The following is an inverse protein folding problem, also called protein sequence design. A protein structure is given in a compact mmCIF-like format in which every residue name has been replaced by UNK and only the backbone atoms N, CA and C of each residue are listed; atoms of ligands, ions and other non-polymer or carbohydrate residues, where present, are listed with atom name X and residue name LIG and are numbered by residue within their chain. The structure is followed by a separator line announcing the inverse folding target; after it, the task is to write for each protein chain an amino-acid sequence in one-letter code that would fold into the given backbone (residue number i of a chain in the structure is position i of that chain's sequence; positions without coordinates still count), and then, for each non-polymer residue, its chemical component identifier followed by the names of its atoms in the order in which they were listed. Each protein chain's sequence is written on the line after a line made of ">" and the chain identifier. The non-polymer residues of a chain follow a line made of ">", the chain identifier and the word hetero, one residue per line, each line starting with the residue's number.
data_IF_262942666002
#
_entry.id   IF_262942666002
#
_cell.length_a   1.000
_cell.length_b   1.000
_cell.length_c   1.000
_cell.angle_alpha   90.00
_cell.angle_beta   90.00
_cell.angle_gamma   90.00
#
_symmetry.space_group_name_H-M   'P 1'
#
loop_
_entity.id
_entity.type
_entity.pdbx_description
1 polymer ?
#
# COMPACT_ATOMS: atom_id res chain seq x y z
N UNK A 1 21.80 56.13 110.90
CA UNK A 1 22.74 56.65 109.69
C UNK A 1 22.81 54.90 109.56
N UNK A 2 23.62 54.00 109.90
CA UNK A 2 23.54 52.11 110.06
C UNK A 2 22.57 51.55 108.85
N UNK A 3 21.05 51.65 109.19
CA UNK A 3 19.77 51.32 108.84
C UNK A 3 19.58 51.76 107.30
N UNK A 4 19.88 53.32 106.96
CA UNK A 4 19.78 53.61 105.72
C UNK A 4 20.77 52.86 105.02
N UNK A 5 22.40 52.88 105.25
CA UNK A 5 22.86 52.30 104.41
C UNK A 5 23.23 50.99 103.87
N UNK A 6 22.37 49.85 104.80
CA UNK A 6 21.57 48.90 104.42
C UNK A 6 20.83 48.46 104.04
N UNK A 7 19.78 49.12 103.43
CA UNK A 7 18.60 49.75 102.79
C UNK A 7 19.21 49.98 100.66
N UNK A 8 20.13 51.30 100.75
CA UNK A 8 21.11 51.51 99.56
C UNK A 8 21.65 50.31 99.18
N UNK A 9 22.52 49.59 100.40
CA UNK A 9 22.93 48.05 99.85
C UNK A 9 22.23 46.97 99.43
N UNK A 10 20.81 47.11 100.33
CA UNK A 10 20.01 46.01 99.70
C UNK A 10 19.51 46.26 98.16
N UNK A 11 19.44 47.56 98.25
CA UNK A 11 18.74 47.95 97.00
C UNK A 11 19.61 47.62 95.39
N UNK A 12 20.54 48.22 95.79
CA UNK A 12 21.90 48.02 94.97
C UNK A 12 21.74 46.40 94.26
N UNK A 13 22.24 45.71 95.54
CA UNK A 13 21.85 44.47 95.21
C UNK A 13 20.66 43.85 94.46
N UNK A 14 19.83 44.18 94.79
CA UNK A 14 18.59 43.82 94.20
C UNK A 14 19.11 43.77 92.69
N UNK A 15 18.63 45.36 92.11
CA UNK A 15 19.32 46.19 91.00
C UNK A 15 20.23 44.88 90.25
N UNK A 16 21.42 44.87 90.56
CA UNK A 16 22.24 44.12 89.99
C UNK A 16 21.82 42.72 89.70
N UNK A 17 21.10 41.94 90.61
CA UNK A 17 20.31 40.77 90.69
C UNK A 17 19.51 40.78 89.26
N UNK A 18 18.25 42.03 89.30
CA UNK A 18 17.10 42.37 87.99
C UNK A 18 18.00 42.37 87.11
N UNK A 19 19.39 42.57 86.39
CA UNK A 19 19.92 43.01 85.86
C UNK A 19 20.45 41.09 85.46
N UNK A 20 21.25 41.01 86.08
CA UNK A 20 21.94 39.40 85.80
C UNK A 20 20.86 38.84 85.19
N UNK A 21 19.41 38.51 85.81
CA UNK A 21 18.56 38.00 85.59
C UNK A 21 17.86 37.59 84.42
N UNK A 22 17.52 39.27 83.71
CA UNK A 22 17.25 39.97 82.78
C UNK A 22 18.12 39.45 81.37
N UNK A 23 19.48 39.69 82.08
CA UNK A 23 20.33 39.52 80.67
C UNK A 23 20.68 38.04 80.13
N UNK A 24 20.58 36.93 81.49
CA UNK A 24 19.93 35.93 81.49
C UNK A 24 19.19 34.82 80.92
N UNK A 25 17.80 35.73 80.84
CA UNK A 25 17.09 35.51 80.13
C UNK A 25 17.01 35.76 78.56
N UNK A 26 17.14 37.16 78.53
CA UNK A 26 17.47 37.32 77.11
C UNK A 26 18.47 36.63 76.16
N UNK A 27 19.33 35.98 76.91
CA UNK A 27 20.15 35.27 75.97
C UNK A 27 19.82 33.77 75.82
N UNK A 28 18.92 33.25 77.15
CA UNK A 28 18.48 31.66 77.12
C UNK A 28 17.26 32.19 75.85
N UNK A 29 16.28 33.28 75.63
CA UNK A 29 15.29 33.49 74.05
C UNK A 29 16.24 33.51 72.81
N UNK A 30 17.34 34.37 73.09
CA UNK A 30 17.68 34.26 71.68
C UNK A 30 18.65 33.08 71.43
N UNK A 31 18.98 32.11 72.39
CA UNK A 31 19.13 31.23 72.33
C UNK A 31 18.44 29.94 71.51
N UNK A 32 17.46 29.82 72.40
CA UNK A 32 15.90 29.00 71.66
C UNK A 32 15.54 29.74 70.18
N UNK A 33 15.90 30.90 70.06
CA UNK A 33 15.24 31.66 68.64
C UNK A 33 16.46 31.43 67.60
N UNK A 34 17.65 31.16 67.82
CA UNK A 34 18.71 30.62 67.12
C UNK A 34 18.41 29.20 66.55
N UNK A 35 18.31 28.25 67.54
CA UNK A 35 17.70 26.68 68.13
C UNK A 35 16.73 26.62 66.90
N UNK A 36 15.40 27.24 67.21
CA UNK A 36 14.22 27.13 65.97
C UNK A 36 14.53 27.03 64.46
N UNK A 37 15.37 28.44 64.46
CA UNK A 37 15.68 28.85 63.06
C UNK A 37 16.38 27.73 62.63
N UNK A 38 17.38 27.13 62.86
CA UNK A 38 17.96 25.95 63.01
C UNK A 38 17.65 24.97 62.41
N UNK A 39 16.60 24.53 62.76
CA UNK A 39 15.60 23.02 63.24
C UNK A 39 14.78 23.48 61.53
N UNK A 40 14.77 24.66 61.80
CA UNK A 40 13.51 24.83 60.13
C UNK A 40 14.24 24.96 59.51
N UNK A 41 15.44 25.30 59.45
CA UNK A 41 16.56 25.50 58.17
C UNK A 41 16.67 24.23 57.68
N UNK A 42 17.03 23.30 58.73
CA UNK A 42 17.55 21.52 58.29
C UNK A 42 16.01 20.97 57.28
N UNK A 43 14.76 21.01 58.69
CA UNK A 43 13.68 20.39 58.05
C UNK A 43 13.10 20.79 56.42
N UNK A 44 13.85 22.20 56.38
CA UNK A 44 13.06 22.81 54.28
C UNK A 44 14.31 22.15 53.92
N UNK A 45 15.88 22.16 54.19
CA UNK A 45 17.04 21.82 53.46
C UNK A 45 16.55 20.02 53.36
N UNK A 46 15.94 19.36 54.17
CA UNK A 46 15.86 18.18 54.22
C UNK A 46 14.69 17.65 53.17
N UNK A 47 13.40 18.36 53.09
CA UNK A 47 12.35 18.11 52.40
C UNK A 47 12.94 18.63 50.66
N UNK A 48 13.11 19.50 50.91
CA UNK A 48 13.65 19.89 49.51
C UNK A 48 15.18 18.98 49.12
N UNK A 49 15.48 18.34 49.56
CA UNK A 49 16.23 17.16 49.42
C UNK A 49 15.41 15.60 49.05
N UNK A 50 14.02 15.23 50.07
CA UNK A 50 13.62 14.21 49.36
C UNK A 50 12.67 14.44 48.85
N UNK A 51 11.93 15.58 47.96
CA UNK A 51 11.30 16.18 47.01
C UNK A 51 11.99 16.30 45.62
N UNK A 52 13.40 16.62 45.63
CA UNK A 52 14.19 16.52 44.26
C UNK A 52 14.88 15.33 43.81
N UNK A 53 14.82 14.31 45.16
CA UNK A 53 15.52 12.74 44.98
C UNK A 53 14.19 12.24 44.36
N UNK A 54 13.24 12.23 44.99
CA UNK A 54 11.82 11.19 44.28
C UNK A 54 11.69 11.93 42.89
N UNK A 55 11.58 13.25 42.53
CA UNK A 55 11.04 13.76 41.26
C UNK A 55 12.39 12.91 40.64
N UNK A 56 13.96 13.05 41.06
CA UNK A 56 14.87 12.32 39.70
C UNK A 56 14.42 10.79 39.58
N UNK A 57 14.34 10.20 40.52
CA UNK A 57 13.77 8.79 40.91
C UNK A 57 12.74 8.47 39.61
N UNK A 58 11.63 8.94 39.94
CA UNK A 58 10.33 8.69 39.40
C UNK A 58 10.68 9.25 38.23
N UNK A 59 11.03 10.36 37.47
CA UNK A 59 11.48 10.33 36.16
C UNK A 59 12.22 10.17 35.70
N UNK A 60 13.45 9.39 36.29
CA UNK A 60 14.55 8.02 35.79
C UNK A 60 13.83 6.86 35.13
N UNK A 61 12.98 6.14 36.31
CA UNK A 61 11.98 5.21 36.43
C UNK A 61 11.38 5.23 34.69
N UNK A 62 10.25 6.09 34.91
CA UNK A 62 9.33 6.47 33.73
C UNK A 62 10.43 6.38 32.31
N UNK A 63 11.13 7.17 32.49
CA UNK A 63 12.06 7.14 30.85
C UNK A 63 12.78 6.20 30.82
N UNK A 64 13.16 5.21 31.83
CA UNK A 64 13.35 3.61 31.68
C UNK A 64 12.75 2.68 30.84
N UNK A 65 11.67 2.41 32.17
CA UNK A 65 10.72 1.67 31.27
C UNK A 65 9.80 2.01 30.10
N UNK A 66 9.71 3.57 29.70
CA UNK A 66 9.01 3.58 28.23
C UNK A 66 10.34 3.66 26.99
N UNK A 67 11.55 3.33 27.42
CA UNK A 67 12.66 2.83 26.49
C UNK A 67 12.72 1.36 26.47
N UNK A 68 12.66 0.44 27.54
CA UNK A 68 12.51 -1.01 27.59
C UNK A 68 11.14 -1.61 27.02
N UNK A 69 9.79 -0.64 26.91
CA UNK A 69 8.76 -1.04 25.99
C UNK A 69 8.74 -0.73 24.90
N UNK A 70 9.36 0.29 24.71
CA UNK A 70 9.93 0.65 23.15
C UNK A 70 10.93 -0.26 22.52
N UNK A 71 11.79 -0.95 23.21
CA UNK A 71 12.86 -1.55 23.17
C UNK A 71 12.59 -2.89 22.49
N UNK A 72 11.64 -3.51 23.27
CA UNK A 72 10.77 -5.40 23.54
C UNK A 72 9.69 -4.81 22.44
N UNK A 73 9.04 -3.41 22.06
CA UNK A 73 7.93 -3.63 20.93
C UNK A 73 9.05 -3.65 19.68
N UNK A 74 9.89 -3.54 19.52
CA UNK A 74 10.50 -2.99 18.27
C UNK A 74 11.29 -4.51 18.10
N UNK A 75 11.76 -5.74 19.10
CA UNK A 75 12.34 -6.74 18.87
C UNK A 75 11.01 -7.66 18.64
N UNK A 76 9.61 -7.55 19.35
CA UNK A 76 8.41 -8.29 18.80
C UNK A 76 8.28 -8.45 17.04
N UNK A 77 8.05 -6.97 16.73
CA UNK A 77 8.11 -6.80 15.59
C UNK A 77 8.66 -7.29 14.50
N UNK A 78 10.10 -7.27 14.49
CA UNK A 78 10.89 -7.43 14.04
C UNK A 78 10.73 -9.66 14.31
N UNK A 79 10.50 -10.43 15.25
CA UNK A 79 10.35 -11.52 15.11
C UNK A 79 9.31 -11.72 14.33
N UNK A 80 8.13 -11.05 14.27
CA UNK A 80 6.76 -11.32 13.63
C UNK A 80 7.30 -10.82 12.19
N UNK A 81 8.01 -10.34 11.78
CA UNK A 81 8.35 -9.87 10.45
C UNK A 81 9.12 -10.82 9.83
N UNK A 82 10.34 -11.47 10.71
CA UNK A 82 10.98 -12.46 10.42
C UNK A 82 10.73 -13.84 10.06
N UNK A 83 9.13 -14.45 10.50
CA UNK A 83 8.57 -15.64 10.54
C UNK A 83 7.54 -15.33 9.68
N UNK A 84 6.98 -14.15 9.31
CA UNK A 84 6.27 -14.08 7.79
C UNK A 84 7.17 -14.06 6.58
N UNK A 85 8.36 -13.43 6.86
CA UNK A 85 9.70 -13.83 5.46
C UNK A 85 9.68 -15.36 5.32
N UNK A 86 10.05 -15.84 6.71
CA UNK A 86 10.52 -17.19 6.04
C UNK A 86 9.27 -17.92 5.59
N UNK A 87 7.92 -17.44 6.43
CA UNK A 87 6.58 -18.46 5.94
C UNK A 87 6.31 -18.15 4.72
N UNK A 88 6.67 -17.16 4.00
CA UNK A 88 6.64 -16.84 2.56
C UNK A 88 7.98 -17.42 1.47
N UNK A 89 9.50 -17.09 2.04
CA UNK A 89 10.12 -17.96 0.81
C UNK A 89 9.50 -19.35 1.12
N UNK A 90 9.29 -19.86 2.32
CA UNK A 90 8.64 -21.43 2.14
C UNK A 90 7.54 -21.94 0.91
N UNK A 91 6.43 -21.18 1.00
CA UNK A 91 5.48 -21.28 -0.15
C UNK A 91 6.48 -21.06 -1.46
N UNK A 92 6.69 -19.93 -1.45
CA UNK A 92 7.51 -19.33 -2.95
C UNK A 92 8.46 -20.85 -3.24
N UNK A 93 9.20 -21.51 -2.47
CA UNK A 93 10.17 -23.06 -3.27
C UNK A 93 8.91 -23.87 -3.21
N UNK A 94 8.01 -24.61 -2.44
CA UNK A 94 7.03 -25.26 -2.29
C UNK A 94 6.11 -25.33 -4.31
N UNK A 95 5.89 -24.28 -4.28
CA UNK A 95 5.23 -23.03 -5.99
C UNK A 95 5.90 -23.60 -6.58
N UNK A 96 6.97 -23.36 -6.54
CA UNK A 96 8.36 -23.23 -7.72
C UNK A 96 8.68 -24.96 -8.18
N UNK A 97 8.69 -25.48 -6.73
CA UNK A 97 9.15 -26.87 -7.06
C UNK A 97 7.71 -28.13 -7.44
N UNK A 98 6.45 -27.39 -6.92
CA UNK A 98 5.67 -27.77 -7.95
C UNK A 98 5.01 -27.71 -9.38
N UNK A 99 5.71 -26.47 -9.79
CA UNK A 99 5.99 -26.14 -11.28
C UNK A 99 6.52 -26.38 -11.79
N UNK A 100 7.70 -26.79 -11.48
CA UNK A 100 8.96 -27.48 -12.15
C UNK A 100 8.49 -29.05 -12.58
N UNK A 101 7.76 -29.51 -11.01
CA UNK A 101 7.34 -31.33 -11.46
C UNK A 101 5.94 -31.31 -12.61
N UNK A 102 5.46 -30.12 -12.39
CA UNK A 102 4.31 -30.03 -13.72
C UNK A 102 4.78 -29.57 -15.13
N UNK A 103 6.12 -29.24 -14.97
CA UNK A 103 6.78 -28.77 -16.55
C UNK A 103 7.17 -30.17 -16.47
N UNK A 104 7.85 -31.05 -15.81
CA UNK A 104 8.88 -32.02 -15.76
C UNK A 104 7.90 -33.02 -16.52
N UNK A 105 6.42 -33.31 -15.74
CA UNK A 105 5.93 -34.31 -16.44
C UNK A 105 4.93 -34.24 -17.64
N UNK A 106 4.75 -32.57 -17.59
CA UNK A 106 4.48 -32.84 -19.67
C UNK A 106 5.67 -32.61 -20.40
N UNK A 107 6.62 -32.74 -20.05
CA UNK A 107 7.62 -32.67 -21.22
C UNK A 107 8.01 -34.52 -21.27
N UNK A 108 7.41 -34.96 -19.76
CA UNK A 108 8.21 -36.77 -20.22
C UNK A 108 6.57 -37.17 -21.36
N UNK A 109 5.53 -36.74 -21.54
CA UNK A 109 4.31 -36.84 -21.79
C UNK A 109 4.04 -36.67 -23.16
N UNK A 110 5.29 -35.69 -23.68
CA UNK A 110 5.11 -35.39 -25.37
C UNK A 110 5.48 -36.69 -26.30
N UNK A 111 6.46 -36.55 -25.74
CA UNK A 111 7.46 -37.65 -26.70
C UNK A 111 6.80 -39.31 -26.86
N UNK A 112 5.87 -39.51 -25.77
CA UNK A 112 4.99 -40.64 -25.45
C UNK A 112 3.87 -40.56 -26.78
N UNK A 113 3.03 -40.02 -26.76
CA UNK A 113 2.14 -39.03 -27.51
C UNK A 113 2.69 -39.50 -29.15
N UNK A 114 4.24 -38.73 -29.19
CA UNK A 114 3.99 -38.68 -30.81
C UNK A 114 4.81 -40.10 -31.12
N UNK A 115 5.55 -40.88 -30.15
CA UNK A 115 5.52 -41.84 -30.28
C UNK A 115 4.63 -42.77 -30.62
N UNK A 116 3.48 -42.71 -30.18
CA UNK A 116 2.38 -43.71 -30.69
C UNK A 116 1.56 -43.55 -31.78
N UNK A 117 1.95 -42.05 -32.67
CA UNK A 117 1.59 -41.14 -33.99
C UNK A 117 2.48 -41.71 -35.02
N UNK A 118 3.29 -41.88 -34.58
CA UNK A 118 4.37 -42.60 -35.43
C UNK A 118 3.90 -43.66 -35.59
N UNK A 119 3.70 -44.86 -34.91
CA UNK A 119 3.62 -46.01 -34.61
C UNK A 119 2.37 -46.42 -35.47
N UNK A 120 1.60 -45.25 -35.03
CA UNK A 120 -0.18 -45.75 -35.85
C UNK A 120 -0.13 -45.31 -37.11
N UNK A 121 0.86 -44.59 -37.49
CA UNK A 121 1.13 -44.08 -39.29
C UNK A 121 1.56 -44.81 -39.84
N UNK A 122 2.76 -45.57 -38.81
CA UNK A 122 3.97 -46.83 -40.05
C UNK A 122 2.61 -47.92 -39.47
N UNK A 123 2.09 -48.28 -38.83
CA UNK A 123 0.91 -49.39 -39.21
C UNK A 123 -0.11 -49.48 -40.30
N UNK A 124 -0.35 -47.73 -40.81
CA UNK A 124 -1.11 -47.47 -41.47
C UNK A 124 -0.47 -47.74 -43.11
N UNK A 125 0.57 -46.89 -43.10
CA UNK A 125 1.70 -47.22 -44.13
C UNK A 125 1.90 -49.01 -44.54
N UNK A 126 1.85 -49.74 -43.68
CA UNK A 126 1.97 -51.39 -44.21
C UNK A 126 1.17 -51.76 -44.57
N UNK A 127 -0.43 -51.42 -43.79
CA UNK A 127 -1.59 -51.79 -45.02
C UNK A 127 -1.95 -51.74 -45.63
N UNK A 128 -1.33 -50.25 -46.39
CA UNK A 128 -1.34 -49.29 -48.00
C UNK A 128 -0.41 -49.99 -48.79
N UNK A 129 0.93 -50.70 -48.33
CA UNK A 129 1.83 -51.07 -48.96
C UNK A 129 1.90 -52.83 -49.01
N UNK A 130 0.58 -53.16 -48.24
CA UNK A 130 -0.36 -54.84 -48.81
C UNK A 130 -0.65 -54.78 -50.04
N UNK A 131 -1.49 -53.94 -50.55
CA UNK A 131 -2.41 -53.59 -51.46
C UNK A 131 -1.81 -53.82 -52.91
N UNK A 132 -2.37 -54.44 -53.84
CA UNK A 132 -1.42 -54.34 -55.33
C UNK A 132 -2.10 -53.30 -55.75
N UNK A 133 -1.27 -52.37 -56.37
CA UNK A 133 -1.22 -50.88 -57.19
C UNK A 133 -1.89 -51.52 -58.70
N UNK A 134 -3.12 -51.20 -59.03
CA UNK A 134 -3.40 -51.43 -60.31
C UNK A 134 -3.22 -50.01 -61.23
N UNK A 135 -3.08 -49.87 -62.21
CA UNK A 135 -3.29 -48.28 -63.32
C UNK A 135 -4.31 -48.29 -64.00
N UNK A 136 -5.02 -47.61 -62.56
CA UNK A 136 -5.92 -46.55 -63.51
C UNK A 136 -5.96 -45.81 -64.60
N UNK A 137 -5.33 -45.41 -65.77
CA UNK A 137 -5.26 -44.61 -66.58
C UNK A 137 -7.06 -44.24 -67.03
N UNK A 138 -7.92 -43.39 -66.64
CA UNK A 138 -8.60 -42.65 -67.71
C UNK A 138 -9.29 -41.94 -67.09
N UNK A 139 -8.88 -40.76 -67.17
CA UNK A 139 -10.19 -39.33 -67.77
C UNK A 139 -10.67 -38.57 -66.51
N UNK A 140 -9.97 -37.44 -66.39
CA UNK A 140 -11.04 -36.23 -66.51
C UNK A 140 -10.66 -35.05 -66.55
N UNK A 141 -9.99 -34.28 -67.43
CA UNK A 141 -9.77 -32.80 -67.70
C UNK A 141 -10.87 -31.98 -67.65
N UNK A 142 -11.56 -30.87 -66.87
CA UNK A 142 -12.60 -30.10 -67.33
C UNK A 142 -12.04 -28.63 -66.30
N UNK A 143 -11.37 -27.91 -67.05
CA UNK A 143 -11.27 -26.33 -66.56
C UNK A 143 -11.43 -25.18 -65.34
N UNK A 144 -10.20 -24.68 -65.02
CA UNK A 144 -10.48 -23.12 -64.33
C UNK A 144 -11.64 -22.73 -64.16
N UNK A 145 -12.45 -21.79 -63.25
CA UNK A 145 -12.99 -20.73 -63.29
C UNK A 145 -12.29 -19.76 -62.15
N UNK A 146 -11.88 -18.43 -62.81
CA UNK A 146 -11.51 -17.37 -61.95
C UNK A 146 -12.05 -16.42 -61.61
N UNK A 147 -12.67 -15.61 -60.66
CA UNK A 147 -12.39 -13.97 -60.76
C UNK A 147 -13.81 -13.38 -59.54
N UNK A 148 -13.10 -13.23 -58.56
CA UNK A 148 -13.45 -11.79 -57.64
C UNK A 148 -12.82 -11.92 -56.74
N UNK A 149 -12.03 -10.59 -56.66
CA UNK A 149 -11.12 -10.44 -55.50
C UNK A 149 -12.06 -9.81 -54.45
N UNK A 150 -12.70 -10.63 -53.14
CA UNK A 150 -13.37 -10.53 -52.62
C UNK A 150 -12.08 -9.66 -51.57
N UNK A 151 -12.11 -9.12 -50.83
CA UNK A 151 -11.18 -8.33 -49.71
C UNK A 151 -11.70 -8.61 -48.69
N UNK A 152 -11.64 -10.48 -48.04
CA UNK A 152 -11.77 -10.76 -46.98
C UNK A 152 -11.59 -10.18 -46.15
N UNK A 153 -12.32 -9.64 -45.26
CA UNK A 153 -12.77 -9.02 -43.87
C UNK A 153 -12.24 -10.28 -42.42
N UNK A 154 -10.98 -10.21 -41.48
CA UNK A 154 -11.00 -10.81 -40.50
C UNK A 154 -11.80 -11.35 -39.74
N UNK A 155 -12.88 -12.24 -39.58
CA UNK A 155 -13.74 -12.10 -38.48
C UNK A 155 -13.06 -12.02 -37.21
N UNK A 156 -14.30 -11.44 -36.44
CA UNK A 156 -14.27 -11.19 -35.11
C UNK A 156 -14.55 -12.38 -34.39
N UNK A 157 -13.60 -12.79 -33.13
CA UNK A 157 -14.36 -13.30 -32.41
C UNK A 157 -15.23 -12.87 -31.16
N UNK A 158 -16.41 -13.38 -30.98
CA UNK A 158 -17.42 -12.15 -29.97
C UNK A 158 -17.94 -13.04 -29.48
N UNK A 159 -17.37 -14.77 -29.13
CA UNK A 159 -17.48 -15.54 -27.92
C UNK A 159 -19.10 -15.69 -27.87
N UNK A 160 -20.08 -15.52 -28.75
CA UNK A 160 -21.07 -15.96 -29.14
C UNK A 160 -21.27 -17.27 -30.53
N UNK A 161 -19.98 -17.15 -31.07
CA UNK A 161 -19.82 -17.97 -32.38
C UNK A 161 -19.15 -19.13 -31.53
N UNK A 162 -19.79 -20.44 -31.53
CA UNK A 162 -18.48 -21.44 -31.31
C UNK A 162 -17.72 -21.35 -32.36
N UNK A 163 -16.36 -21.49 -31.05
CA UNK A 163 -14.96 -21.66 -31.30
C UNK A 163 -14.64 -22.34 -32.54
N UNK A 164 -15.11 -23.67 -32.98
CA UNK A 164 -14.83 -23.89 -33.85
C UNK A 164 -15.42 -23.98 -35.01
N UNK A 165 -16.05 -22.88 -35.29
CA UNK A 165 -17.10 -21.90 -36.77
C UNK A 165 -16.28 -20.79 -36.76
N UNK A 166 -15.55 -19.93 -35.99
CA UNK A 166 -14.18 -18.86 -36.06
C UNK A 166 -13.27 -19.39 -36.49
N UNK A 167 -13.01 -20.37 -36.03
CA UNK A 167 -11.43 -21.06 -36.66
C UNK A 167 -11.67 -21.74 -37.97
N UNK A 168 -12.40 -22.36 -38.53
CA UNK A 168 -12.82 -22.12 -39.63
C UNK A 168 -12.78 -21.19 -40.43
N UNK A 169 -13.79 -20.31 -40.31
CA UNK A 169 -13.40 -19.06 -40.87
C UNK A 169 -12.36 -18.31 -41.11
N UNK A 170 -11.44 -18.09 -39.64
CA UNK A 170 -9.97 -17.63 -39.71
C UNK A 170 -9.29 -18.66 -40.65
N UNK A 171 -9.38 -19.73 -40.71
CA UNK A 171 -8.71 -20.57 -41.47
C UNK A 171 -8.97 -20.12 -43.02
N UNK A 172 -9.86 -20.03 -43.58
CA UNK A 172 -10.51 -19.91 -44.51
C UNK A 172 -9.55 -18.62 -45.39
N UNK A 173 -9.99 -17.51 -43.84
CA UNK A 173 -9.76 -16.22 -44.60
C UNK A 173 -7.85 -16.11 -45.27
N UNK A 174 -7.10 -17.26 -43.96
CA UNK A 174 -5.90 -17.10 -43.58
C UNK A 174 -5.78 -17.81 -45.12
N UNK A 175 -5.95 -18.88 -45.55
CA UNK A 175 -5.71 -19.92 -46.92
C UNK A 175 -5.67 -18.74 -47.93
N UNK A 176 -6.98 -18.43 -47.84
CA UNK A 176 -7.04 -16.84 -49.02
C UNK A 176 -6.42 -16.41 -49.37
N UNK A 177 -5.48 -15.64 -48.45
CA UNK A 177 -4.39 -14.65 -48.39
C UNK A 177 -2.89 -15.00 -47.92
N UNK A 178 -2.91 -16.95 -48.17
CA UNK A 178 -2.10 -17.37 -47.93
C UNK A 178 -0.89 -16.69 -47.16
N UNK A 179 -1.79 -16.63 -45.91
CA UNK A 179 -0.72 -16.12 -44.37
C UNK A 179 0.15 -17.40 -44.29
N UNK A 180 1.65 -16.76 -43.90
CA UNK A 180 1.92 -17.60 -42.96
C UNK A 180 2.04 -18.07 -41.31
N UNK A 181 2.60 -19.02 -40.84
CA UNK A 181 2.54 -19.46 -39.12
C UNK A 181 2.47 -17.81 -38.44
N UNK A 182 3.28 -17.18 -38.80
CA UNK A 182 4.04 -16.13 -37.68
C UNK A 182 2.94 -15.33 -38.29
N UNK A 183 1.87 -15.13 -39.14
CA UNK A 183 1.18 -14.01 -39.50
C UNK A 183 -0.23 -14.59 -39.16
N UNK A 184 -0.64 -15.33 -38.83
CA UNK A 184 -1.52 -16.21 -38.55
C UNK A 184 -1.33 -15.79 -36.82
N UNK A 185 -0.43 -16.45 -36.74
CA UNK A 185 -0.25 -15.93 -34.96
C UNK A 185 -0.20 -15.21 -34.29
N UNK A 186 0.45 -13.91 -35.19
CA UNK A 186 -0.02 -12.17 -35.09
C UNK A 186 -1.30 -11.56 -35.03
N UNK A 187 -2.04 -12.19 -36.18
CA UNK A 187 -3.70 -11.91 -36.25
C UNK A 187 -3.94 -12.48 -34.75
N UNK A 188 -4.17 -13.58 -34.49
CA UNK A 188 -4.69 -14.21 -33.25
C UNK A 188 -4.17 -13.59 -31.79
N UNK A 189 -3.05 -12.99 -31.86
CA UNK A 189 -2.57 -12.16 -30.82
C UNK A 189 -3.06 -10.74 -30.46
N UNK A 190 -2.98 -10.18 -31.46
CA UNK A 190 -3.27 -8.80 -31.70
C UNK A 190 -4.26 -8.78 -30.83
N UNK A 191 -5.91 -9.82 -31.33
CA UNK A 191 -6.93 -9.65 -31.46
C UNK A 191 -7.72 -10.34 -29.83
N UNK A 192 -6.79 -11.42 -29.46
CA UNK A 192 -6.57 -11.81 -27.88
C UNK A 192 -6.36 -11.13 -26.89
N UNK A 193 -5.16 -10.36 -27.40
CA UNK A 193 -4.53 -8.94 -26.64
C UNK A 193 -5.60 -7.54 -26.40
N UNK A 194 -6.28 -7.51 -27.79
CA UNK A 194 -7.29 -6.45 -27.80
C UNK A 194 -8.74 -6.76 -26.71
N UNK A 195 -8.56 -7.86 -26.67
CA UNK A 195 -9.90 -7.92 -25.86
C UNK A 195 -9.75 -8.53 -24.48
N UNK A 196 -8.81 -8.89 -24.82
CA UNK A 196 -8.44 -8.98 -23.17
C UNK A 196 -7.85 -7.42 -22.44
N UNK A 197 -7.08 -6.87 -22.65
CA UNK A 197 -6.31 -5.54 -23.02
C UNK A 197 -6.69 -4.28 -23.11
N UNK A 198 -7.24 -4.78 -24.36
CA UNK A 198 -7.35 -3.32 -25.07
C UNK A 198 -8.52 -2.44 -24.31
N UNK A 199 -8.32 -1.19 -24.19
CA UNK A 199 -8.74 0.06 -23.64
C UNK A 199 -10.52 0.43 -23.98
N UNK A 200 -11.03 -0.32 -24.98
CA UNK A 200 -12.72 0.35 -24.91
C UNK A 200 -12.83 0.26 -24.13
N UNK A 201 -13.33 -0.73 -23.24
CA UNK A 201 -13.78 -1.07 -21.86
C UNK A 201 -13.67 -0.14 -20.85
N UNK A 202 -12.30 0.16 -20.57
CA UNK A 202 -11.90 1.27 -19.61
C UNK A 202 -12.51 2.72 -20.15
N UNK A 203 -12.20 3.06 -20.98
CA UNK A 203 -13.61 4.41 -21.61
C UNK A 203 -14.67 4.28 -21.05
N UNK A 204 -15.15 2.90 -20.38
CA UNK A 204 -16.73 3.25 -19.93
C UNK A 204 -16.26 4.04 -18.73
N UNK A 205 -15.29 3.01 -17.91
CA UNK A 205 -15.26 3.34 -16.52
C UNK A 205 -14.37 4.89 -16.52
N UNK A 206 -13.82 5.35 -17.23
CA UNK A 206 -13.10 6.73 -16.67
C UNK A 206 -14.72 7.48 -17.10
N UNK A 207 -15.36 7.49 -18.45
CA UNK A 207 -16.45 7.97 -18.50
C UNK A 207 -17.88 7.99 -16.76
N UNK A 208 -18.03 6.94 -16.14
CA UNK A 208 -18.35 7.06 -15.23
C UNK A 208 -17.56 7.58 -14.04
N UNK A 209 -16.18 7.74 -13.74
CA UNK A 209 -15.29 8.42 -12.66
C UNK A 209 -16.00 9.62 -13.15
N UNK A 210 -15.24 10.39 -14.59
CA UNK A 210 -15.78 11.50 -14.34
C UNK A 210 -17.01 11.99 -14.12
N UNK A 211 -18.26 11.39 -14.17
CA UNK A 211 -19.98 11.61 -13.79
C UNK A 211 -19.47 11.85 -12.47
N UNK A 212 -18.68 11.45 -11.65
CA UNK A 212 -19.03 11.22 -10.09
C UNK A 212 -17.93 11.94 -9.59
N UNK A 213 -17.07 12.43 -10.23
CA UNK A 213 -15.50 13.22 -9.93
C UNK A 213 -16.03 14.79 -9.72
N UNK A 214 -15.73 14.60 -7.85
CA UNK A 214 -16.07 15.73 -7.19
C UNK A 214 -14.34 16.29 -6.69
N UNK A 215 -14.76 17.32 -6.40
CA UNK A 215 -13.27 17.80 -5.55
C UNK A 215 -13.17 17.61 -3.91
N UNK A 216 -11.86 16.94 -3.61
CA UNK A 216 -11.72 16.05 -2.76
C UNK A 216 -11.62 17.47 -1.57
N UNK A 217 -11.82 17.19 -0.42
CA UNK A 217 -11.78 18.35 0.57
C UNK A 217 -10.25 18.77 1.12
N UNK A 218 -9.16 18.11 0.87
CA UNK A 218 -8.10 18.55 0.82
C UNK A 218 -7.43 18.68 -0.14
N UNK A 219 -8.01 18.64 -1.30
CA UNK A 219 -7.15 18.60 -2.93
C UNK A 219 -6.81 20.30 -3.47
N UNK A 220 -6.11 20.88 -3.99
CA UNK A 220 -5.67 21.55 -4.40
C UNK A 220 -6.78 21.44 -5.89
N UNK A 221 -6.68 23.14 -6.05
CA UNK A 221 -7.80 23.34 -7.36
C UNK A 221 -7.03 22.99 -8.61
N UNK A 222 -5.91 22.80 -8.79
CA UNK A 222 -5.38 22.62 -9.89
C UNK A 222 -4.62 21.25 -9.84
N UNK A 223 -4.78 20.47 -8.77
CA UNK A 223 -4.98 18.92 -9.13
C UNK A 223 -6.22 18.07 -9.17
N UNK A 224 -7.42 19.27 -8.85
CA UNK A 224 -8.58 18.82 -9.48
C UNK A 224 -8.26 18.98 -10.67
N UNK A 225 -8.47 20.34 -11.41
CA UNK A 225 -7.97 20.63 -13.19
C UNK A 225 -7.27 19.33 -13.34
N UNK A 226 -6.01 19.00 -13.55
CA UNK A 226 -5.45 18.14 -13.84
C UNK A 226 -5.86 16.74 -13.79
N UNK A 227 -6.48 16.20 -12.88
CA UNK A 227 -7.40 15.01 -12.76
C UNK A 227 -8.70 15.29 -13.80
N UNK A 228 -9.60 16.68 -14.27
CA UNK A 228 -10.60 16.10 -14.87
C UNK A 228 -10.47 16.67 -16.21
N UNK A 229 -9.05 17.03 -16.58
CA UNK A 229 -8.70 16.82 -18.45
C UNK A 229 -7.93 15.68 -18.58
N UNK A 230 -7.23 14.96 -17.82
CA UNK A 230 -6.87 13.77 -17.62
C UNK A 230 -8.12 12.81 -18.02
N UNK A 231 -9.01 12.64 -17.04
CA UNK A 231 -10.00 11.71 -17.33
C UNK A 231 -11.00 11.88 -18.43
N UNK A 232 -11.13 13.19 -19.14
CA UNK A 232 -11.32 13.23 -20.13
C UNK A 232 -10.87 13.38 -21.79
N UNK A 233 -9.70 13.11 -21.11
CA UNK A 233 -8.76 12.30 -22.28
C UNK A 233 -8.72 11.04 -22.83
N UNK A 234 -9.14 10.52 -21.28
CA UNK A 234 -9.49 9.09 -21.12
C UNK A 234 -10.46 8.29 -21.45
N UNK A 235 -11.48 8.69 -21.51
CA UNK A 235 -12.99 8.93 -21.45
C UNK A 235 -13.62 8.90 -23.47
N UNK A 236 -12.63 10.06 -23.71
CA UNK A 236 -13.51 10.19 -25.48
C UNK A 236 -12.04 10.40 -26.02
N UNK A 237 -11.23 9.67 -26.51
CA UNK A 237 -9.74 9.82 -27.12
C UNK A 237 -10.30 9.93 -28.45
N UNK A 238 -11.18 9.78 -29.18
CA UNK A 238 -11.32 9.85 -30.71
C UNK A 238 -12.28 11.13 -30.73
N UNK A 239 -12.49 12.46 -29.93
CA UNK A 239 -13.09 13.37 -29.89
C UNK A 239 -12.17 14.64 -30.19
N UNK A 240 -12.78 15.98 -30.70
CA UNK A 240 -11.88 16.68 -31.19
C UNK A 240 -11.75 17.97 -29.70
N UNK A 241 -10.33 17.82 -29.70
CA UNK A 241 -9.90 19.16 -28.32
C UNK A 241 -10.66 20.36 -27.94
N UNK A 242 -11.34 20.88 -29.00
CA UNK A 242 -12.25 22.06 -29.10
C UNK A 242 -13.90 21.77 -28.41
N UNK A 243 -14.09 20.08 -28.65
CA UNK A 243 -15.35 19.68 -27.72
C UNK A 243 -14.72 19.17 -26.14
N UNK A 244 -14.09 18.43 -25.83
CA UNK A 244 -13.11 18.09 -25.13
C UNK A 244 -12.93 19.31 -23.64
N UNK A 245 -12.53 20.59 -24.53
CA UNK A 245 -12.12 21.81 -23.52
C UNK A 245 -13.76 22.24 -23.08
N UNK A 246 -14.71 22.30 -23.70
CA UNK A 246 -16.23 23.04 -23.19
C UNK A 246 -16.36 21.91 -22.43
N UNK A 247 -16.25 20.69 -22.65
CA UNK A 247 -16.86 19.59 -21.31
C UNK A 247 -16.39 19.88 -20.06
N UNK A 248 -14.77 20.13 -20.24
CA UNK A 248 -13.83 20.10 -19.19
C UNK A 248 -14.36 21.16 -18.11
N UNK A 249 -15.02 22.43 -18.65
CA UNK A 249 -14.81 23.60 -18.09
C UNK A 249 -16.48 22.75 -17.40
N UNK A 250 -17.44 22.53 -17.84
CA UNK A 250 -18.83 22.23 -17.31
C UNK A 250 -18.14 21.14 -16.35
N UNK A 251 -17.93 20.38 -16.37
CA UNK A 251 -17.35 19.22 -15.36
C UNK A 251 -16.84 19.32 -14.45
N UNK A 252 -15.56 20.80 -14.57
CA UNK A 252 -14.90 21.10 -13.21
C UNK A 252 -15.80 21.68 -12.73
N UNK A 253 -16.78 22.73 -13.13
CA UNK A 253 -17.47 23.32 -12.67
C UNK A 253 -18.25 22.61 -11.67
N UNK A 254 -19.33 22.03 -12.29
CA UNK A 254 -20.07 20.93 -11.74
C UNK A 254 -19.32 20.38 -10.48
N UNK A 255 -17.98 19.94 -10.15
CA UNK A 255 -17.38 18.77 -9.28
C UNK A 255 -16.87 19.95 -8.36
N UNK A 256 -16.75 20.91 -8.38
CA UNK A 256 -16.27 22.11 -7.13
C UNK A 256 -17.08 21.81 -5.65
N UNK A 257 -17.02 21.46 -5.07
CA UNK A 257 -17.34 21.97 -3.79
C UNK A 257 -17.63 23.29 -3.52
N UNK A 258 -19.10 24.03 -3.08
CA UNK A 258 -19.51 25.10 -2.44
C UNK A 258 -18.86 25.63 -1.80
N UNK A 259 -17.98 26.51 -2.06
CA UNK A 259 -16.84 27.27 -0.99
C UNK A 259 -17.70 28.59 -0.84
N UNK A 260 -19.01 28.26 -0.32
CA UNK A 260 -19.98 29.40 0.16
C UNK A 260 -20.64 29.42 1.01
N UNK A 261 -20.70 27.76 1.86
CA UNK A 261 -21.70 27.83 3.01
C UNK A 261 -20.92 27.22 4.46
N UNK A 262 -19.57 28.00 4.65
CA UNK A 262 -19.59 28.05 6.20
C UNK A 262 -18.08 29.25 6.37
N UNK A 263 -18.69 30.44 5.40
CA UNK A 263 -18.11 31.91 6.61
C UNK A 263 -19.86 32.25 7.21
N UNK A 264 -19.48 32.67 8.76
CA UNK A 264 -20.33 33.70 8.96
C UNK A 264 -21.74 34.24 9.21
N UNK A 265 -22.61 33.08 9.93
CA UNK A 265 -23.48 33.76 10.60
C UNK A 265 -23.38 33.90 12.31
N UNK A 266 -24.07 34.59 13.05
CA UNK A 266 -24.31 34.80 14.25
C UNK A 266 -23.29 34.38 15.57
#
# INVERSE_FOLDING_TARGET
>A
MKKLSIVEENARNLEVRIVESSRSLKEELLGNSRSLREELRENSRSLEEKFSRNLKEELFENSWELKEEFLENSRNSEVIINDNTRSLEKKLKEDSQNLEEKFRDEISKEPQKLRQEVDSLNAQIEECAGKPFAPAYAACATTVRCGSIIRLQTPTFDGKTPFARYLSAFENVAEAYSWTKEEKASALKVQRLEERYGNRHLEQVYSIDLKHRTQRSNARLQEFECAIVRLIGLSYPSRPAEYLEGMAKNVFIDGLKDTKTATKSG
#
